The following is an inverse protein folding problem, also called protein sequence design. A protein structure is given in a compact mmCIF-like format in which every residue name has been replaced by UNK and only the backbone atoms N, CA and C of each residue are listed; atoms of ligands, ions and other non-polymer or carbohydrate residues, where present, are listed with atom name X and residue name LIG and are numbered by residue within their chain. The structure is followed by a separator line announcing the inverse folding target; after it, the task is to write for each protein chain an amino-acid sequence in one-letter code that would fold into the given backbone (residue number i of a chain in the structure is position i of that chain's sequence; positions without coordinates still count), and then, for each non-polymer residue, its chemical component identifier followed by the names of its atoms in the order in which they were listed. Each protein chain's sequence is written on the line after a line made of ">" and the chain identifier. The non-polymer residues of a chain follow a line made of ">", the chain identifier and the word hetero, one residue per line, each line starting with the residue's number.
data_IF_475825134366
#
_entry.id   IF_475825134366
#
_cell.length_a   1.000
_cell.length_b   1.000
_cell.length_c   1.000
_cell.angle_alpha   90.00
_cell.angle_beta   90.00
_cell.angle_gamma   90.00
#
_symmetry.space_group_name_H-M   'P 1'
#
loop_
_entity.id
_entity.type
_entity.pdbx_description
1 polymer ?
#
# COMPACT_ATOMS: atom_id res chain seq x y z
N UNK A 1 33.26 -69.27 -13.72
CA UNK A 1 32.46 -69.18 -14.46
C UNK A 1 31.27 -68.47 -14.48
N UNK A 2 30.54 -69.31 -13.72
CA UNK A 2 28.84 -68.82 -12.77
C UNK A 2 28.71 -67.66 -11.87
N UNK A 3 29.96 -67.08 -11.17
CA UNK A 3 30.07 -66.16 -10.38
C UNK A 3 30.15 -65.08 -11.25
N UNK A 4 30.82 -65.23 -12.46
CA UNK A 4 31.31 -63.95 -13.20
C UNK A 4 29.72 -63.32 -13.46
N UNK A 5 29.33 -64.36 -14.39
CA UNK A 5 27.90 -64.10 -15.21
C UNK A 5 26.94 -63.65 -14.10
N UNK A 6 27.05 -63.99 -13.23
CA UNK A 6 26.05 -63.60 -11.86
C UNK A 6 26.26 -62.18 -11.73
N UNK A 7 26.93 -61.39 -11.39
CA UNK A 7 27.96 -60.46 -11.20
C UNK A 7 27.47 -59.14 -12.53
N UNK A 8 28.00 -59.80 -13.16
CA UNK A 8 27.92 -59.23 -14.89
C UNK A 8 26.19 -58.79 -15.04
N UNK A 9 25.06 -59.72 -14.65
CA UNK A 9 23.58 -59.46 -13.97
C UNK A 9 22.99 -58.46 -13.08
N UNK A 10 23.67 -58.57 -12.10
CA UNK A 10 23.53 -57.38 -10.96
C UNK A 10 24.17 -56.13 -11.38
N UNK A 11 24.98 -56.03 -12.35
CA UNK A 11 25.43 -54.77 -12.54
C UNK A 11 24.47 -53.88 -13.77
N UNK A 12 24.05 -54.72 -14.40
CA UNK A 12 22.67 -54.36 -15.22
C UNK A 12 21.57 -53.92 -14.23
N UNK A 13 20.94 -54.53 -13.73
CA UNK A 13 19.89 -54.26 -12.78
C UNK A 13 20.02 -52.94 -12.21
N UNK A 14 21.41 -52.25 -12.02
CA UNK A 14 20.66 -50.99 -10.81
C UNK A 14 21.70 -49.71 -12.08
N UNK A 15 21.79 -50.19 -13.38
CA UNK A 15 21.58 -48.92 -14.59
C UNK A 15 20.26 -47.67 -14.86
N UNK A 16 19.21 -48.41 -13.72
CA UNK A 16 18.37 -47.86 -14.48
C UNK A 16 18.05 -46.33 -13.44
N UNK A 17 18.53 -45.60 -12.87
CA UNK A 17 18.65 -44.07 -12.31
C UNK A 17 19.31 -43.01 -12.96
N UNK A 18 20.45 -42.99 -13.51
CA UNK A 18 20.51 -42.12 -14.36
C UNK A 18 19.55 -41.11 -15.63
N UNK A 19 18.22 -40.78 -15.54
CA UNK A 19 17.64 -40.13 -16.36
C UNK A 19 17.32 -38.74 -15.60
N UNK A 20 18.14 -38.18 -15.70
CA UNK A 20 18.48 -36.79 -15.72
C UNK A 20 17.45 -36.38 -16.73
N UNK A 21 16.41 -36.18 -16.77
CA UNK A 21 15.25 -35.51 -17.51
C UNK A 21 15.78 -33.84 -17.68
N UNK A 22 16.67 -33.23 -17.88
CA UNK A 22 16.43 -31.82 -18.65
C UNK A 22 15.38 -31.59 -18.62
N UNK A 23 14.61 -30.70 -17.78
CA UNK A 23 13.45 -30.20 -18.42
C UNK A 23 13.75 -29.49 -18.91
N UNK A 24 13.99 -29.62 -20.67
CA UNK A 24 14.03 -28.49 -21.69
C UNK A 24 12.75 -27.42 -20.56
N UNK A 25 13.00 -26.75 -20.12
CA UNK A 25 12.26 -25.55 -20.48
C UNK A 25 12.19 -24.24 -21.23
N UNK A 26 12.04 -25.22 -22.48
CA UNK A 26 10.92 -24.20 -23.58
C UNK A 26 9.37 -24.38 -23.22
N UNK A 27 9.24 -24.23 -21.85
CA UNK A 27 8.46 -22.95 -21.95
C UNK A 27 9.49 -22.03 -22.22
N UNK A 28 9.35 -21.08 -23.28
CA UNK A 28 9.93 -20.39 -24.09
C UNK A 28 9.32 -19.04 -22.69
N UNK A 29 9.96 -18.60 -21.69
CA UNK A 29 9.82 -17.36 -21.55
C UNK A 29 8.66 -16.75 -22.49
N UNK A 30 7.60 -17.28 -22.28
CA UNK A 30 6.29 -16.07 -22.88
C UNK A 30 6.45 -15.20 -22.19
N UNK A 31 7.19 -14.32 -22.35
CA UNK A 31 6.80 -13.23 -21.84
C UNK A 31 5.75 -12.53 -22.31
N UNK A 32 5.32 -12.09 -20.88
CA UNK A 32 3.53 -11.50 -21.06
C UNK A 32 3.71 -10.62 -21.46
N UNK A 33 3.88 -10.27 -23.09
CA UNK A 33 4.03 -9.65 -24.05
C UNK A 33 2.08 -9.73 -23.91
N UNK A 34 1.55 -9.38 -23.00
CA UNK A 34 0.29 -8.20 -22.81
C UNK A 34 0.67 -7.47 -24.09
N UNK A 35 -0.15 -7.93 -24.96
CA UNK A 35 -0.04 -6.44 -26.12
C UNK A 35 -0.70 -5.23 -25.73
N UNK A 36 -0.60 -4.74 -24.14
CA UNK A 36 -1.04 -4.15 -23.92
C UNK A 36 0.18 -3.02 -23.00
N UNK A 37 1.29 -3.68 -23.45
CA UNK A 37 2.99 -3.23 -23.06
C UNK A 37 3.99 -3.45 -24.26
N UNK A 38 3.44 -3.09 -25.25
CA UNK A 38 4.15 -3.44 -26.44
C UNK A 38 5.13 -2.36 -26.84
N UNK A 39 4.62 -0.88 -26.55
CA UNK A 39 5.41 -0.38 -26.02
C UNK A 39 5.72 0.87 -25.13
N UNK A 40 7.20 1.53 -25.21
CA UNK A 40 7.12 2.30 -23.97
C UNK A 40 5.73 3.26 -23.97
N UNK A 41 5.80 3.70 -24.96
CA UNK A 41 4.40 5.45 -24.51
C UNK A 41 2.91 4.41 -23.82
N UNK A 42 2.73 3.29 -24.82
CA UNK A 42 1.54 2.64 -24.10
C UNK A 42 1.76 2.05 -23.01
N UNK A 43 2.93 1.48 -22.18
CA UNK A 43 2.91 1.12 -21.16
C UNK A 43 3.24 2.52 -20.32
N UNK A 44 3.97 3.95 -20.79
CA UNK A 44 3.48 4.89 -20.02
C UNK A 44 1.87 5.58 -19.92
N UNK A 45 1.21 5.13 -21.20
CA UNK A 45 0.17 5.89 -21.16
C UNK A 45 -0.82 4.91 -19.96
N UNK A 46 -0.75 4.10 -20.09
CA UNK A 46 -1.80 3.27 -18.91
C UNK A 46 -1.44 2.71 -17.53
N UNK A 47 -0.03 3.36 -17.41
CA UNK A 47 0.45 3.82 -16.35
C UNK A 47 0.03 5.08 -15.81
N UNK A 48 0.17 6.41 -16.62
CA UNK A 48 -0.57 7.67 -16.75
C UNK A 48 -2.32 7.52 -16.31
N UNK A 49 -2.79 6.64 -16.59
CA UNK A 49 -4.37 6.32 -16.71
C UNK A 49 -4.81 5.78 -15.28
N UNK A 50 -3.83 4.71 -14.74
CA UNK A 50 -3.69 4.32 -13.38
C UNK A 50 -3.64 5.62 -12.33
N UNK A 51 -2.41 6.49 -12.51
CA UNK A 51 -2.86 7.24 -11.38
C UNK A 51 -3.86 8.21 -11.54
N UNK A 52 -4.37 8.78 -13.12
CA UNK A 52 -5.67 9.80 -12.46
C UNK A 52 -6.66 8.97 -12.00
N UNK A 53 -7.12 7.59 -12.52
CA UNK A 53 -8.15 6.87 -11.86
C UNK A 53 -8.08 6.71 -10.12
N UNK A 54 -6.84 6.61 -9.21
CA UNK A 54 -7.20 6.62 -8.11
C UNK A 54 -7.53 8.52 -7.43
N UNK A 55 -6.59 9.25 -8.06
CA UNK A 55 -6.93 10.17 -7.52
C UNK A 55 -8.56 10.70 -7.73
N UNK A 56 -9.02 10.45 -8.77
CA UNK A 56 -10.32 10.38 -9.05
C UNK A 56 -11.49 10.30 -8.05
N UNK A 57 -11.03 8.69 -7.78
CA UNK A 57 -11.70 7.99 -6.37
C UNK A 57 -11.88 8.57 -4.95
N UNK A 58 -10.87 8.83 -4.33
CA UNK A 58 -11.12 9.58 -3.36
C UNK A 58 -11.90 10.88 -3.39
N UNK A 59 -11.55 11.76 -4.03
CA UNK A 59 -12.23 12.83 -4.39
C UNK A 59 -14.02 12.98 -4.34
N UNK A 60 -14.35 11.90 -5.22
CA UNK A 60 -15.49 11.22 -4.91
C UNK A 60 -16.43 10.59 -4.13
N UNK A 61 -15.55 9.70 -3.29
CA UNK A 61 -15.58 8.62 -2.03
C UNK A 61 -16.48 10.33 -0.70
N UNK A 62 -15.48 10.84 -0.87
CA UNK A 62 -15.53 12.20 0.27
C UNK A 62 -16.16 13.27 -0.11
N UNK A 63 -17.59 13.60 0.76
CA UNK A 63 -17.85 14.58 0.39
C UNK A 63 -17.42 16.08 0.99
N UNK A 64 -17.92 16.94 0.34
CA UNK A 64 -16.91 17.95 0.47
C UNK A 64 -17.33 18.49 2.16
N UNK A 65 -15.81 19.20 2.97
CA UNK A 65 -16.20 19.79 4.13
C UNK A 65 -15.82 18.56 5.12
N UNK A 66 -16.19 18.59 6.33
CA UNK A 66 -15.21 17.63 7.43
C UNK A 66 -16.34 16.70 8.37
N UNK A 67 -15.79 15.23 8.15
CA UNK A 67 -16.78 14.35 8.66
C UNK A 67 -16.08 13.75 9.68
N UNK A 68 -16.32 13.69 10.87
CA UNK A 68 -16.08 13.27 11.45
C UNK A 68 -16.96 11.56 12.25
N UNK A 69 -16.42 10.96 12.57
CA UNK A 69 -17.40 9.51 12.95
C UNK A 69 -16.50 8.72 14.09
N UNK A 70 -16.65 8.87 15.79
CA UNK A 70 -15.90 8.16 16.83
C UNK A 70 -16.99 7.06 17.39
N UNK A 71 -16.78 5.85 17.45
CA UNK A 71 -17.38 5.02 18.14
C UNK A 71 -16.35 3.90 19.04
N UNK A 72 -16.72 4.26 19.97
CA UNK A 72 -16.29 3.83 21.48
C UNK A 72 -15.81 4.86 22.12
N UNK A 73 -15.04 4.57 23.31
CA UNK A 73 -14.62 5.31 24.37
C UNK A 73 -13.15 6.10 24.21
N UNK A 74 -13.49 7.15 24.70
CA UNK A 74 -11.68 8.57 24.61
C UNK A 74 -11.61 8.37 23.31
N UNK A 75 -11.96 8.20 21.86
CA UNK A 75 -11.41 8.91 20.56
C UNK A 75 -10.95 10.40 20.82
N UNK A 76 -10.38 10.89 20.41
CA UNK A 76 -9.58 12.13 20.00
C UNK A 76 -9.37 12.43 18.53
N UNK A 77 -10.20 13.66 18.11
CA UNK A 77 -9.62 14.45 16.81
C UNK A 77 -9.20 15.85 17.08
N UNK A 78 -8.05 16.30 16.49
CA UNK A 78 -7.93 17.55 16.80
C UNK A 78 -7.21 18.30 15.37
N UNK A 79 -7.70 18.82 14.65
CA UNK A 79 -7.51 19.35 12.95
C UNK A 79 -7.41 20.78 13.13
N UNK A 80 -6.46 21.38 12.52
CA UNK A 80 -6.29 22.73 12.11
C UNK A 80 -5.90 22.87 10.86
N UNK A 81 -7.13 23.45 10.08
CA UNK A 81 -6.62 23.17 8.65
C UNK A 81 -7.23 24.48 8.02
N UNK A 82 -5.84 24.83 6.60
CA UNK A 82 -5.86 25.99 6.01
C UNK A 82 -5.70 25.81 4.36
N UNK A 83 -7.08 25.80 3.70
CA UNK A 83 -7.20 25.37 2.39
C UNK A 83 -8.34 26.27 1.34
N UNK A 84 -8.31 26.13 0.79
CA UNK A 84 -9.51 26.57 -0.59
C UNK A 84 -10.54 25.84 -0.58
N UNK A 85 -10.08 24.71 -0.85
CA UNK A 85 -11.15 23.46 -0.83
C UNK A 85 -10.33 21.91 0.63
N UNK A 86 -11.59 21.96 1.05
CA UNK A 86 -11.01 21.14 2.51
C UNK A 86 -12.42 19.56 2.35
N UNK A 87 -11.86 18.74 2.01
CA UNK A 87 -12.57 17.23 2.24
C UNK A 87 -11.80 16.27 3.10
N UNK A 88 -12.42 16.38 4.34
CA UNK A 88 -11.90 15.35 5.53
C UNK A 88 -12.91 14.28 5.81
N UNK A 89 -12.44 13.25 5.86
CA UNK A 89 -13.38 12.07 6.04
C UNK A 89 -12.63 11.15 7.54
N UNK A 90 -13.11 11.05 8.55
CA UNK A 90 -12.07 10.29 9.59
C UNK A 90 -13.51 9.28 10.33
N UNK A 91 -13.43 8.07 10.04
CA UNK A 91 -13.87 6.82 10.86
C UNK A 91 -13.11 6.19 11.92
N UNK A 92 -13.16 6.34 13.47
CA UNK A 92 -12.53 5.96 14.19
C UNK A 92 -13.22 4.82 14.55
N UNK A 93 -12.90 3.82 15.03
CA UNK A 93 -13.63 2.84 15.48
C UNK A 93 -12.95 1.73 16.85
N UNK A 94 -13.31 1.61 17.94
CA UNK A 94 -12.80 1.17 19.00
C UNK A 94 -12.19 2.37 20.09
N UNK A 95 -11.44 2.14 20.86
CA UNK A 95 -10.97 2.93 22.24
C UNK A 95 -9.77 3.29 22.06
N UNK A 96 -9.57 4.84 22.79
CA UNK A 96 -8.76 5.47 23.24
C UNK A 96 -7.49 6.18 21.45
N UNK A 97 -8.51 5.97 20.36
CA UNK A 97 -7.77 6.79 18.94
C UNK A 97 -7.38 7.77 19.13
N UNK A 98 -6.28 8.20 18.56
CA UNK A 98 -6.12 9.82 18.63
C UNK A 98 -5.82 10.04 17.40
N UNK A 99 -6.27 11.24 16.63
CA UNK A 99 -5.70 11.98 15.34
C UNK A 99 -5.21 13.61 15.45
N UNK A 100 -4.23 13.69 15.19
CA UNK A 100 -3.67 15.16 15.22
C UNK A 100 -3.49 15.38 13.47
N UNK A 101 -4.40 16.25 13.13
CA UNK A 101 -4.02 17.09 11.81
C UNK A 101 -3.12 18.60 12.12
N UNK A 102 -2.84 19.03 11.66
CA UNK A 102 -1.96 20.35 11.44
C UNK A 102 -1.73 20.80 10.09
N UNK A 103 -2.83 21.14 9.12
CA UNK A 103 -2.47 21.25 7.40
C UNK A 103 -2.38 22.87 6.62
N UNK A 104 -1.98 22.83 6.16
CA UNK A 104 -1.77 24.30 5.36
C UNK A 104 -1.23 24.36 3.68
N UNK A 105 -2.50 23.87 2.66
CA UNK A 105 -2.34 23.78 1.59
C UNK A 105 -3.38 24.20 0.62
N UNK A 106 -3.06 23.87 -0.56
CA UNK A 106 -4.27 24.41 -1.56
C UNK A 106 -5.37 23.95 -1.38
N UNK A 107 -5.18 22.85 -1.17
CA UNK A 107 -6.43 21.50 -1.69
C UNK A 107 -6.49 20.67 -0.53
N UNK A 108 -7.25 20.13 0.06
CA UNK A 108 -6.92 19.18 1.29
C UNK A 108 -8.02 18.05 1.20
N UNK A 109 -7.84 17.06 0.70
CA UNK A 109 -8.66 15.59 0.74
C UNK A 109 -7.48 14.14 1.39
N UNK A 110 -8.63 14.16 2.53
CA UNK A 110 -7.88 13.56 3.30
C UNK A 110 -9.09 12.33 4.05
N UNK A 111 -8.78 10.78 3.47
CA UNK A 111 -9.57 10.14 4.38
C UNK A 111 -8.82 8.99 5.30
N UNK A 112 -9.12 8.91 6.87
CA UNK A 112 -8.63 8.56 8.00
C UNK A 112 -9.54 7.50 8.47
N UNK A 113 -8.69 5.88 8.55
CA UNK A 113 -9.54 5.11 9.20
C UNK A 113 -8.47 4.77 9.83
N UNK A 114 -9.17 4.82 11.35
CA UNK A 114 -8.74 3.72 12.36
C UNK A 114 -9.60 2.96 13.32
N UNK A 115 -9.09 1.62 13.13
CA UNK A 115 -10.10 0.30 13.86
C UNK A 115 -9.16 -0.37 14.61
N UNK A 116 -9.79 -0.63 15.71
CA UNK A 116 -8.81 -1.11 16.81
C UNK A 116 -8.42 0.07 17.67
N UNK A 117 -7.96 -0.62 18.75
CA UNK A 117 -7.45 0.54 20.31
C UNK A 117 -5.60 1.36 20.38
N UNK A 118 -5.75 2.62 20.31
CA UNK A 118 -4.63 3.14 21.01
C UNK A 118 -3.95 3.36 19.93
N UNK A 119 -4.85 4.03 18.50
CA UNK A 119 -4.08 3.83 17.73
C UNK A 119 -3.45 5.19 17.51
N UNK A 120 -2.75 5.68 16.73
CA UNK A 120 -2.01 7.65 16.86
C UNK A 120 -1.81 7.81 15.21
N UNK A 121 -2.37 8.93 14.88
CA UNK A 121 -1.77 9.63 13.55
C UNK A 121 -1.63 11.05 14.17
N UNK A 122 -0.18 11.49 13.74
CA UNK A 122 0.16 12.80 13.22
C UNK A 122 0.62 13.48 12.21
N UNK A 123 -0.22 13.87 11.66
CA UNK A 123 -0.07 14.65 10.28
C UNK A 123 0.05 16.12 9.95
N UNK A 124 1.55 16.42 10.14
CA UNK A 124 1.29 17.88 9.91
C UNK A 124 2.27 18.09 8.25
N UNK A 125 1.78 19.00 8.00
CA UNK A 125 1.91 19.66 6.83
C UNK A 125 2.23 21.65 7.19
N UNK A 126 3.42 21.82 6.81
CA UNK A 126 3.69 23.49 6.71
C UNK A 126 3.19 23.51 5.39
N UNK A 127 3.11 25.20 5.31
CA UNK A 127 2.58 25.91 4.13
C UNK A 127 3.26 25.90 3.31
N UNK A 128 1.73 24.68 1.89
CA UNK A 128 2.38 24.74 1.03
C UNK A 128 1.73 25.17 -0.49
N UNK A 129 1.37 25.01 -1.82
CA UNK A 129 1.27 25.25 -2.13
C UNK A 129 0.72 23.62 -3.33
N UNK A 130 0.74 22.76 -2.66
CA UNK A 130 0.35 21.58 -3.31
C UNK A 130 -0.94 21.19 -2.62
N UNK A 131 -1.37 20.43 -3.61
CA UNK A 131 -2.88 19.51 -3.01
C UNK A 131 -2.14 18.31 -2.02
N UNK A 132 -2.94 18.00 -1.25
CA UNK A 132 -3.04 17.26 -0.14
C UNK A 132 -4.09 16.23 -0.52
N UNK A 133 -3.86 15.19 -1.24
CA UNK A 133 -4.86 13.93 -1.31
C UNK A 133 -4.12 12.33 -0.71
N UNK A 134 -4.50 12.65 0.31
CA UNK A 134 -4.02 11.27 1.45
C UNK A 134 -5.20 10.17 1.91
N UNK A 135 -4.69 8.74 2.25
CA UNK A 135 -5.58 7.76 3.18
C UNK A 135 -4.53 7.08 3.78
N UNK A 136 -5.28 7.45 5.40
CA UNK A 136 -4.22 6.36 6.18
C UNK A 136 -5.23 5.73 6.91
N UNK A 137 -4.66 4.56 6.63
CA UNK A 137 -5.30 3.31 7.41
C UNK A 137 -4.99 2.20 8.15
N UNK A 138 -5.30 2.44 9.73
CA UNK A 138 -4.65 1.41 10.77
C UNK A 138 -6.03 0.77 11.20
N UNK A 139 -5.33 -0.38 10.91
CA UNK A 139 -5.95 -1.60 11.37
C UNK A 139 -5.29 -2.56 12.85
N UNK A 140 -5.99 -2.86 14.21
CA UNK A 140 -5.36 -3.12 14.98
C UNK A 140 -4.87 -2.73 16.40
N UNK A 141 -4.01 -2.95 17.32
CA UNK A 141 -3.80 -1.83 18.22
C UNK A 141 -2.71 -1.20 18.41
N UNK A 142 -2.10 -0.15 19.32
CA UNK A 142 -1.16 0.21 19.47
C UNK A 142 -0.48 0.41 18.17
N UNK A 143 -0.90 1.03 17.21
CA UNK A 143 -0.38 1.53 16.01
C UNK A 143 0.22 3.05 16.19
N UNK A 144 0.80 3.66 15.53
CA UNK A 144 1.31 4.89 15.15
C UNK A 144 1.97 5.36 13.91
N UNK A 145 1.15 6.68 13.19
CA UNK A 145 1.76 7.13 11.86
C UNK A 145 2.02 8.78 12.31
N UNK A 146 3.31 9.10 11.90
CA UNK A 146 4.08 10.22 11.86
C UNK A 146 4.10 10.71 10.74
N UNK A 147 3.40 11.85 9.70
CA UNK A 147 3.82 12.25 8.44
C UNK A 147 3.78 13.70 8.71
N UNK A 148 4.93 14.53 8.30
CA UNK A 148 5.81 15.50 8.41
C UNK A 148 6.49 15.72 6.97
N UNK A 149 5.39 17.12 6.82
CA UNK A 149 5.97 17.80 5.22
C UNK A 149 4.53 17.06 3.82
N UNK A 150 5.15 17.57 2.99
CA UNK A 150 4.48 17.68 1.68
C UNK A 150 5.16 18.01 0.51
N UNK A 151 5.07 17.18 -0.25
CA UNK A 151 5.36 17.09 -1.77
C UNK A 151 4.52 16.41 -3.11
N UNK A 152 5.10 16.27 -3.94
CA UNK A 152 4.42 15.93 -5.27
C UNK A 152 3.53 14.43 -5.21
N UNK A 153 4.32 13.71 -4.47
CA UNK A 153 4.19 12.63 -4.16
C UNK A 153 2.48 12.14 -2.94
N UNK A 154 2.39 13.32 -2.11
CA UNK A 154 1.02 13.57 -1.21
C UNK A 154 0.43 13.88 -1.96
N UNK A 155 0.16 14.06 -3.47
CA UNK A 155 -1.18 14.13 -3.78
C UNK A 155 -2.27 12.49 -4.78
N UNK A 156 -1.33 11.93 -4.26
CA UNK A 156 -1.79 10.32 -4.12
C UNK A 156 -1.76 9.40 -3.31
N UNK A 157 -1.56 9.45 -2.20
CA UNK A 157 -0.71 8.85 -0.95
C UNK A 157 -1.42 8.19 -0.26
N UNK A 158 -1.25 6.61 0.09
CA UNK A 158 -2.28 5.87 0.52
C UNK A 158 -1.26 4.96 1.65
N UNK A 159 -1.79 5.30 3.11
CA UNK A 159 -0.58 4.15 4.18
C UNK A 159 -1.63 3.60 4.81
N UNK A 160 -1.28 2.26 4.54
CA UNK A 160 -1.85 0.99 5.26
C UNK A 160 -0.95 0.20 6.35
N UNK A 161 -1.40 0.55 7.58
CA UNK A 161 -1.01 -0.32 8.78
C UNK A 161 -1.95 -1.39 9.39
N UNK A 162 -1.47 -2.55 9.86
CA UNK A 162 -1.70 -3.37 10.48
C UNK A 162 -1.20 -4.37 11.20
N UNK A 163 -2.12 -5.37 12.15
CA UNK A 163 -0.96 -5.29 12.97
C UNK A 163 -0.55 -4.94 14.78
N UNK A 164 -0.12 -5.24 15.68
CA UNK A 164 -0.07 -4.42 16.69
C UNK A 164 1.20 -3.85 16.38
N UNK A 165 1.78 -2.56 16.96
CA UNK A 165 2.72 -1.91 17.96
C UNK A 165 3.79 -1.14 17.29
N UNK A 166 3.13 -1.51 15.49
CA UNK A 166 4.29 -1.13 14.45
C UNK A 166 3.60 0.61 14.84
N UNK A 167 5.12 1.25 14.31
CA UNK A 167 5.27 2.73 13.84
C UNK A 167 5.84 2.55 12.27
N UNK A 168 5.23 4.36 11.58
CA UNK A 168 5.18 4.56 10.41
C UNK A 168 5.84 6.10 10.27
N UNK A 169 7.06 6.54 10.29
CA UNK A 169 7.24 8.14 9.78
C UNK A 169 7.56 7.97 8.65
N UNK A 170 6.78 9.05 8.14
CA UNK A 170 7.33 9.83 6.77
C UNK A 170 7.47 11.17 6.48
N UNK A 171 8.91 11.65 6.14
CA UNK A 171 8.80 12.68 6.09
C UNK A 171 9.33 13.39 4.45
N UNK A 172 8.26 14.20 4.23
CA UNK A 172 8.01 14.87 2.40
C UNK A 172 8.63 16.24 2.44
N UNK A 173 9.74 16.79 1.82
CA UNK A 173 10.39 17.82 1.61
C UNK A 173 9.51 18.39 0.16
#
# INVERSE_FOLDING_TARGET
>A
MKDFILNIVFVFLFSSVFYAQEKDDNSDFKNYSSSLFNSKQVALSIVSLMDKKEQKDLNLKIPSGIQIQQIGDLNKVTAILKSNETKIAVDQKGDYNQLFLDKNAKTITQNIVQKGNNNKISDLTLYTNYSVNMEMIQKGDNQNIQSIGTNSLSKNMRITQTGNGASIILINN
#
